data_IF_383858080271
#
_entry.id   IF_383858080271
#
_cell.length_a   1.000
_cell.length_b   1.000
_cell.length_c   1.000
_cell.angle_alpha   90.00
_cell.angle_beta   90.00
_cell.angle_gamma   90.00
#
_symmetry.space_group_name_H-M   'P 1'
#
loop_
_entity.id
_entity.type
_entity.pdbx_description
1 polymer ?
#
# COMPACT_ATOMS: atom_id res chain seq x y z
N UNK A 1 19.04 6.82 -14.97
CA UNK A 1 18.50 5.50 -14.87
C UNK A 1 17.62 5.71 -12.96
N UNK A 2 16.22 5.71 -13.50
CA UNK A 2 15.26 5.06 -11.69
C UNK A 2 16.10 4.49 -11.35
N UNK A 3 16.72 4.79 -9.95
CA UNK A 3 16.66 3.31 -8.63
C UNK A 3 15.87 2.85 -7.93
N UNK A 4 15.58 1.57 -8.09
CA UNK A 4 14.29 1.70 -7.26
C UNK A 4 14.35 0.66 -6.22
N UNK A 5 14.17 0.25 -5.12
CA UNK A 5 14.49 -0.26 -4.00
C UNK A 5 13.98 -1.43 -4.17
N UNK A 6 12.70 -1.69 -4.50
CA UNK A 6 12.53 -2.89 -5.05
C UNK A 6 11.10 -2.78 -6.13
N UNK A 7 10.50 -3.94 -6.32
CA UNK A 7 9.48 -4.15 -7.60
C UNK A 7 8.44 -5.12 -6.67
N UNK A 8 7.20 -4.72 -7.06
CA UNK A 8 6.10 -5.58 -6.34
C UNK A 8 5.04 -5.56 -7.65
N UNK A 9 4.59 -7.09 -7.80
CA UNK A 9 3.53 -7.04 -8.73
C UNK A 9 2.43 -7.75 -8.34
N UNK A 10 1.51 -6.87 -8.60
CA UNK A 10 0.05 -7.11 -7.67
C UNK A 10 -0.83 -7.57 -8.84
N UNK A 11 -1.29 -9.28 -8.39
CA UNK A 11 -2.04 -9.89 -9.39
C UNK A 11 -3.37 -10.98 -8.63
N UNK A 12 -3.56 -11.35 -9.58
CA UNK A 12 -4.96 -11.98 -9.12
C UNK A 12 -4.53 -13.68 -9.60
N UNK A 13 -4.70 -14.64 -9.24
CA UNK A 13 -4.21 -16.14 -9.69
C UNK A 13 -5.46 -16.99 -10.36
N UNK A 14 -5.54 -18.03 -10.76
CA UNK A 14 -6.23 -18.68 -11.26
C UNK A 14 -5.87 -20.18 -11.50
N UNK A 15 -6.70 -21.05 -11.05
CA UNK A 15 -6.58 -22.20 -10.99
C UNK A 15 -7.83 -23.14 -11.52
N UNK A 16 -7.46 -24.19 -11.95
CA UNK A 16 -8.39 -24.96 -13.16
C UNK A 16 -9.60 -25.97 -12.55
N UNK A 17 -8.56 -26.36 -11.24
CA UNK A 17 -9.78 -27.51 -10.63
C UNK A 17 -10.26 -26.22 -9.97
N UNK A 18 -10.24 -25.14 -9.55
CA UNK A 18 -11.40 -24.19 -8.43
C UNK A 18 -11.08 -24.67 -6.92
N UNK A 19 -10.01 -25.89 -6.73
CA UNK A 19 -9.96 -25.81 -5.52
C UNK A 19 -8.78 -24.94 -4.09
N UNK A 20 -8.11 -24.33 -4.97
CA UNK A 20 -7.64 -23.64 -4.05
C UNK A 20 -7.55 -21.96 -4.10
N UNK A 21 -7.01 -20.88 -3.07
CA UNK A 21 -7.95 -20.28 -2.19
C UNK A 21 -6.82 -19.42 -1.13
N UNK A 22 -6.68 -18.12 -1.21
CA UNK A 22 -5.75 -17.20 -0.65
C UNK A 22 -4.91 -17.25 -1.23
N UNK A 23 -3.82 -16.19 -0.67
CA UNK A 23 -2.71 -15.50 -1.27
C UNK A 23 -1.49 -16.07 -1.21
N UNK A 24 -0.60 -16.09 -2.36
CA UNK A 24 0.31 -16.63 -2.18
C UNK A 24 1.61 -15.29 -2.70
N UNK A 25 3.02 -15.58 -2.49
CA UNK A 25 4.14 -14.46 -3.35
C UNK A 25 5.02 -15.58 -3.94
N UNK A 26 5.12 -15.22 -5.04
CA UNK A 26 6.06 -15.62 -6.12
C UNK A 26 7.53 -14.59 -6.12
N UNK A 27 8.47 -15.42 -5.28
CA UNK A 27 9.92 -14.51 -5.23
C UNK A 27 10.83 -15.35 -5.56
N UNK A 28 12.19 -15.01 -5.72
CA UNK A 28 13.37 -15.18 -5.89
C UNK A 28 14.16 -16.62 -5.30
N UNK A 29 14.00 -17.70 -6.05
CA UNK A 29 14.41 -18.99 -5.22
C UNK A 29 16.03 -18.52 -4.80
N UNK A 30 16.24 -19.09 -3.82
CA UNK A 30 17.53 -19.08 -2.93
C UNK A 30 18.69 -19.51 -3.50
N UNK A 31 18.96 -19.53 -4.51
CA UNK A 31 19.98 -20.28 -5.16
C UNK A 31 21.34 -20.13 -5.27
N UNK A 32 21.61 -18.76 -4.39
CA UNK A 32 22.98 -18.52 -4.13
C UNK A 32 23.25 -17.44 -5.10
N UNK A 33 22.62 -17.17 -5.83
CA UNK A 33 22.84 -16.42 -7.06
C UNK A 33 22.89 -14.91 -6.80
N UNK A 34 22.13 -14.27 -5.86
CA UNK A 34 22.38 -12.86 -5.05
C UNK A 34 20.98 -13.26 -3.35
N UNK A 35 22.25 -13.55 -2.61
CA UNK A 35 21.21 -14.02 -1.58
C UNK A 35 20.75 -12.77 -1.26
N UNK A 36 21.12 -11.69 -1.27
CA UNK A 36 20.51 -10.22 -1.10
C UNK A 36 19.29 -10.06 -1.43
N UNK A 37 19.30 -10.01 -2.73
CA UNK A 37 17.80 -9.94 -3.15
C UNK A 37 16.79 -11.38 -3.22
N UNK A 38 17.36 -12.42 -2.71
CA UNK A 38 15.76 -13.65 -2.29
C UNK A 38 15.86 -13.02 -1.10
N UNK A 39 16.72 -12.73 0.12
CA UNK A 39 16.27 -12.65 1.57
C UNK A 39 15.38 -11.41 2.08
N UNK A 40 15.67 -10.13 1.07
CA UNK A 40 14.43 -8.91 0.98
C UNK A 40 13.85 -8.85 0.42
N UNK A 41 13.32 -9.68 -0.99
CA UNK A 41 12.40 -10.49 -1.44
C UNK A 41 10.96 -10.85 -0.71
N UNK A 42 11.79 -12.25 0.18
CA UNK A 42 11.14 -12.84 1.15
C UNK A 42 10.98 -11.77 2.51
N UNK A 43 11.28 -10.92 3.08
CA UNK A 43 11.05 -10.06 4.09
C UNK A 43 9.98 -9.38 3.63
N UNK A 44 10.21 -8.59 2.75
CA UNK A 44 8.99 -7.30 1.96
C UNK A 44 8.07 -8.36 1.84
N UNK A 45 7.94 -9.46 1.56
CA UNK A 45 6.74 -10.30 0.59
C UNK A 45 5.86 -10.53 2.23
N UNK A 46 6.63 -11.27 3.24
CA UNK A 46 6.23 -11.93 4.49
C UNK A 46 5.32 -10.43 5.63
N UNK A 47 5.88 -9.14 5.21
CA UNK A 47 5.31 -8.04 5.69
C UNK A 47 3.95 -7.73 5.05
N UNK A 48 4.13 -7.82 3.66
CA UNK A 48 2.84 -7.62 2.65
C UNK A 48 2.02 -8.54 3.42
N UNK A 49 2.16 -9.91 3.63
CA UNK A 49 1.43 -10.73 3.84
C UNK A 49 0.62 -10.91 5.06
N UNK A 50 1.54 -10.30 6.25
CA UNK A 50 0.96 -10.03 7.51
C UNK A 50 -0.64 -9.17 7.01
N UNK A 51 -0.54 -7.98 6.60
CA UNK A 51 -1.47 -7.21 6.24
C UNK A 51 -2.38 -8.02 5.74
N UNK A 52 -2.20 -8.88 4.65
CA UNK A 52 -3.24 -9.49 4.04
C UNK A 52 -3.87 -10.37 4.90
N UNK A 53 -3.18 -11.21 5.78
CA UNK A 53 -3.72 -12.18 6.87
C UNK A 53 -4.84 -11.10 7.94
N UNK A 54 -4.68 -9.83 8.00
CA UNK A 54 -5.31 -9.05 8.87
C UNK A 54 -6.69 -8.53 8.50
N UNK A 55 -6.72 -8.95 6.71
CA UNK A 55 -8.10 -9.04 6.42
C UNK A 55 -9.10 -10.49 6.60
N UNK A 56 -8.14 -11.60 6.78
CA UNK A 56 -9.39 -12.75 7.26
C UNK A 56 -8.26 -13.42 5.26
N UNK A 57 -7.70 -13.09 4.99
CA UNK A 57 -6.67 -13.76 3.37
C UNK A 57 -6.01 -15.21 4.32
N UNK A 58 -6.79 -16.50 3.70
CA UNK A 58 -5.45 -17.17 4.18
C UNK A 58 -4.57 -17.54 3.60
N UNK A 59 -2.58 -17.53 4.03
CA UNK A 59 -1.41 -17.44 3.03
C UNK A 59 -1.55 -18.74 2.82
N UNK A 60 -0.91 -19.43 1.58
CA UNK A 60 -0.52 -20.14 0.81
C UNK A 60 1.00 -20.04 0.69
N UNK A 61 1.90 -18.91 1.56
CA UNK A 61 3.08 -18.70 1.42
C UNK A 61 4.14 -18.54 0.29
N UNK A 62 5.59 -18.80 0.50
CA UNK A 62 5.79 -18.49 -0.71
C UNK A 62 6.43 -19.43 -1.79
N UNK A 63 6.31 -19.33 -2.70
CA UNK A 63 6.13 -20.42 -4.06
C UNK A 63 7.69 -19.41 -4.48
N UNK A 64 8.13 -20.81 -5.26
CA UNK A 64 9.50 -20.54 -6.05
C UNK A 64 9.47 -21.30 -7.38
N UNK A 65 9.63 -20.52 -8.29
CA UNK A 65 9.89 -21.82 -9.12
C UNK A 65 11.10 -21.40 -10.31
N UNK A 66 11.74 -22.56 -10.94
CA UNK A 66 12.70 -21.81 -11.45
C UNK A 66 12.44 -22.94 -13.26
N UNK A 67 12.75 -22.15 -14.19
CA UNK A 67 13.46 -22.32 -15.65
C UNK A 67 13.99 -23.75 -15.70
N UNK A 68 13.52 -24.99 -16.66
CA UNK A 68 14.47 -26.32 -16.39
C UNK A 68 15.94 -26.00 -17.05
N UNK A 69 15.74 -25.43 -18.23
CA UNK A 69 17.21 -25.37 -19.29
C UNK A 69 17.78 -24.34 -18.72
N UNK A 70 16.97 -23.13 -18.13
CA UNK A 70 17.87 -21.61 -18.15
C UNK A 70 18.55 -21.72 -16.81
N UNK A 71 19.89 -21.29 -16.74
CA UNK A 71 21.00 -21.10 -15.71
C UNK A 71 21.25 -19.48 -15.68
N UNK A 72 21.70 -19.21 -14.22
CA UNK A 72 22.40 -18.27 -13.68
C UNK A 72 23.96 -18.26 -14.09
N UNK A 73 24.82 -16.98 -13.96
CA UNK A 73 26.24 -17.34 -14.70
C UNK A 73 26.53 -18.13 -13.84
N UNK A 74 26.54 -18.60 -12.38
CA UNK A 74 26.81 -19.36 -11.42
C UNK A 74 26.69 -20.36 -11.27
N UNK A 75 25.71 -20.88 -12.52
CA UNK A 75 25.65 -22.54 -12.65
C UNK A 75 24.13 -22.79 -11.95
N UNK A 76 23.47 -21.54 -10.68
CA UNK A 76 22.05 -21.92 -10.42
C UNK A 76 20.61 -21.50 -11.08
N UNK A 77 19.54 -22.89 -11.08
CA UNK A 77 18.73 -22.20 -12.23
C UNK A 77 17.94 -20.75 -12.03
N UNK A 78 17.86 -20.54 -13.08
CA UNK A 78 17.41 -18.99 -13.23
C UNK A 78 15.72 -19.44 -13.10
N UNK A 79 14.98 -18.11 -12.04
CA UNK A 79 13.98 -18.17 -11.90
C UNK A 79 12.70 -17.68 -13.05
N UNK A 80 11.72 -18.47 -12.81
CA UNK A 80 10.77 -18.69 -13.80
C UNK A 80 10.23 -17.12 -14.67
N UNK A 81 9.54 -16.60 -13.17
CA UNK A 81 8.76 -15.07 -13.57
C UNK A 81 9.75 -14.24 -14.17
N UNK A 82 9.85 -13.59 -15.20
CA UNK A 82 10.96 -12.63 -15.87
C UNK A 82 11.05 -11.50 -14.77
N UNK A 83 9.93 -10.87 -14.20
CA UNK A 83 9.72 -9.61 -13.41
C UNK A 83 10.96 -10.36 -12.12
N UNK A 84 10.89 -11.29 -11.30
CA UNK A 84 11.94 -11.68 -10.32
C UNK A 84 12.96 -12.39 -10.71
N UNK A 85 13.59 -12.52 -12.10
CA UNK A 85 14.97 -12.96 -12.94
C UNK A 85 15.54 -11.51 -12.95
N UNK A 86 14.74 -10.69 -14.02
CA UNK A 86 15.05 -9.51 -14.10
C UNK A 86 15.60 -8.68 -12.74
N UNK A 87 15.02 -8.55 -11.75
CA UNK A 87 14.92 -8.52 -10.32
C UNK A 87 16.46 -9.21 -9.47
N UNK A 88 16.13 -10.32 -9.89
CA UNK A 88 17.72 -10.76 -9.28
C UNK A 88 18.96 -10.36 -10.07
N UNK A 89 19.26 -9.78 -11.68
CA UNK A 89 19.95 -10.06 -12.09
C UNK A 89 20.14 -8.32 -12.21
N UNK A 90 19.31 -7.59 -11.96
CA UNK A 90 19.23 -6.02 -11.61
C UNK A 90 19.75 -5.85 -10.01
N UNK A 91 19.75 -6.81 -8.81
CA UNK A 91 20.00 -6.33 -7.95
C UNK A 91 18.83 -5.56 -7.07
N UNK A 92 17.39 -5.78 -7.66
CA UNK A 92 16.22 -5.24 -7.37
C UNK A 92 15.62 -6.26 -6.89
N UNK A 93 15.16 -6.48 -5.26
CA UNK A 93 14.35 -6.88 -5.04
C UNK A 93 12.76 -7.34 -5.67
N UNK A 94 12.39 -8.10 -6.14
CA UNK A 94 11.49 -8.31 -6.70
C UNK A 94 10.46 -9.46 -6.78
N UNK A 95 9.03 -8.91 -6.64
CA UNK A 95 8.04 -10.20 -6.42
C UNK A 95 6.79 -9.95 -6.75
N UNK A 96 6.03 -11.26 -7.10
CA UNK A 96 4.66 -11.14 -7.48
C UNK A 96 3.57 -11.55 -6.05
N UNK A 97 2.93 -10.89 -5.70
CA UNK A 97 1.80 -11.12 -5.03
C UNK A 97 0.48 -11.18 -5.64
N UNK A 98 -0.33 -12.54 -6.08
CA UNK A 98 -1.15 -13.20 -5.87
C UNK A 98 -2.45 -13.10 -5.00
N UNK A 99 -3.30 -12.52 -4.44
CA UNK A 99 -4.66 -11.72 -3.42
C UNK A 99 -5.19 -13.02 -3.26
N UNK A 100 -5.37 -13.95 -4.18
CA UNK A 100 -6.25 -15.17 -4.04
C UNK A 100 -6.42 -15.62 -5.93
N UNK A 101 -8.02 -16.52 -5.83
CA UNK A 101 -7.70 -17.25 -7.31
C UNK A 101 -8.75 -16.34 -7.67
N UNK A 102 -9.02 -15.93 -8.94
CA UNK A 102 -10.56 -15.73 -9.47
C UNK A 102 -11.57 -16.67 -9.49
N UNK A 103 -10.97 -17.93 -9.85
CA UNK A 103 -11.81 -19.29 -9.99
C UNK A 103 -12.39 -19.54 -9.15
N UNK A 104 -12.14 -19.09 -7.62
CA UNK A 104 -12.50 -20.05 -6.41
C UNK A 104 -13.93 -18.51 -6.02
N UNK A 105 -14.68 -19.29 -5.67
CA UNK A 105 -16.13 -18.22 -5.59
C UNK A 105 -15.92 -17.43 -4.31
N UNK A 106 -15.24 -18.41 -3.29
CA UNK A 106 -15.11 -17.94 -1.74
C UNK A 106 -14.29 -16.33 -2.08
N UNK A 107 -12.80 -16.77 -2.52
CA UNK A 107 -11.87 -15.19 -2.55
C UNK A 107 -12.72 -14.51 -3.76
N UNK A 108 -13.36 -14.63 -4.49
CA UNK A 108 -14.10 -13.91 -5.52
C UNK A 108 -15.39 -12.73 -4.41
N UNK A 109 -16.16 -13.42 -3.57
CA UNK A 109 -16.97 -12.72 -2.80
C UNK A 109 -16.69 -11.99 -2.05
N UNK A 110 -15.40 -12.44 -0.83
CA UNK A 110 -15.16 -11.94 0.07
C UNK A 110 -13.92 -10.81 -0.12
N UNK A 111 -13.23 -11.46 -1.62
CA UNK A 111 -11.81 -10.26 -1.79
C UNK A 111 -12.37 -9.12 -2.97
N UNK A 112 -12.79 -9.44 -3.81
CA UNK A 112 -13.05 -9.05 -5.03
C UNK A 112 -13.90 -8.47 -5.79
N UNK A 113 -15.25 -8.78 -5.42
CA UNK A 113 -16.27 -8.18 -5.80
C UNK A 113 -16.33 -6.69 -5.77
N UNK A 114 -16.52 -6.30 -4.92
CA UNK A 114 -16.57 -4.86 -4.78
C UNK A 114 -15.23 -3.67 -4.86
N UNK A 115 -15.23 -2.60 -5.53
CA UNK A 115 -14.17 -1.76 -5.06
C UNK A 115 -13.09 -1.69 -3.75
N UNK A 116 -14.46 -1.60 -2.75
CA UNK A 116 -14.23 -1.10 -0.90
C UNK A 116 -13.28 -2.41 -1.12
N UNK A 117 -13.58 -3.56 -1.15
CA UNK A 117 -13.02 -5.14 -1.39
C UNK A 117 -11.39 -5.24 -1.44
N UNK A 118 -11.57 -4.53 -2.96
CA UNK A 118 -10.45 -4.32 -4.04
C UNK A 118 -9.32 -2.74 -3.06
N UNK A 119 -9.79 -2.25 -2.98
CA UNK A 119 -9.26 -1.04 -2.13
C UNK A 119 -8.60 -1.75 -0.74
N UNK A 120 -8.90 -2.20 0.02
CA UNK A 120 -8.48 -3.12 0.99
C UNK A 120 -7.04 -3.83 1.19
N UNK A 121 -7.24 -4.76 -0.13
CA UNK A 121 -6.01 -5.30 -0.78
C UNK A 121 -4.95 -3.76 -0.95
N UNK A 122 -5.14 -3.22 -1.44
CA UNK A 122 -4.27 -2.07 -2.11
C UNK A 122 -3.75 -1.56 -0.82
N UNK A 123 -4.56 -1.59 0.06
CA UNK A 123 -4.70 -0.67 1.56
C UNK A 123 -3.30 -1.93 2.32
N UNK A 124 -4.06 -2.87 2.44
CA UNK A 124 -3.04 -3.82 3.66
C UNK A 124 -1.46 -4.01 2.70
N UNK A 125 -1.83 -4.22 1.25
CA UNK A 125 0.09 -3.96 0.60
C UNK A 125 0.72 -2.88 0.74
N UNK A 126 0.31 -1.12 0.77
CA UNK A 126 0.73 -0.26 1.41
C UNK A 126 1.44 -0.34 2.98
N UNK A 127 0.93 -1.10 3.63
CA UNK A 127 0.71 -0.52 4.92
C UNK A 127 1.94 -1.82 4.92
N UNK A 128 2.44 -3.18 4.25
CA UNK A 128 3.33 -4.00 4.37
C UNK A 128 4.33 -3.57 3.91
N UNK A 129 4.04 -3.04 2.92
CA UNK A 129 5.51 -1.95 2.44
C UNK A 129 6.49 -1.20 3.04
N UNK A 130 5.16 0.00 4.07
CA UNK A 130 5.52 0.86 4.44
C UNK A 130 6.11 -0.20 5.59
N UNK A 131 5.26 -0.82 6.43
CA UNK A 131 6.22 -1.33 7.52
C UNK A 131 7.73 -1.93 7.04
N UNK A 132 7.84 -2.81 6.18
CA UNK A 132 9.08 -2.76 5.52
C UNK A 132 9.89 -2.15 5.73
N UNK A 133 10.32 -1.02 4.99
CA UNK A 133 10.87 -0.01 5.01
C UNK A 133 10.98 1.20 6.18
N UNK A 134 10.40 0.58 6.80
CA UNK A 134 10.02 1.85 7.95
C UNK A 134 9.53 3.01 7.38
N UNK A 135 8.61 2.89 6.56
CA UNK A 135 8.48 4.77 5.65
C UNK A 135 7.48 5.42 6.77
N UNK A 136 8.02 6.27 7.46
CA UNK A 136 7.18 7.31 8.22
C UNK A 136 6.90 8.46 7.14
N UNK A 137 4.83 8.60 7.32
CA UNK A 137 4.89 9.62 6.73
C UNK A 137 6.05 10.44 6.92
N UNK A 138 6.50 11.04 5.23
CA UNK A 138 7.53 11.95 5.27
C UNK A 138 7.10 13.23 5.69
N UNK A 139 7.82 13.94 6.90
CA UNK A 139 7.32 15.20 7.28
C UNK A 139 7.88 16.25 5.73
N UNK A 140 6.78 16.41 4.48
CA UNK A 140 6.87 17.13 3.88
C UNK A 140 7.74 18.58 4.17
N UNK A 141 8.33 18.65 4.20
CA UNK A 141 9.14 20.65 4.34
C UNK A 141 8.52 21.28 3.95
N UNK A 142 7.61 21.78 4.04
CA UNK A 142 7.08 22.96 3.44
C UNK A 142 6.10 23.54 4.08
N UNK A 143 5.17 24.85 4.04
CA UNK A 143 4.37 25.65 4.27
C UNK A 143 2.77 25.93 3.76
N UNK A 144 2.12 26.41 4.66
CA UNK A 144 0.87 26.83 3.97
C UNK A 144 1.00 27.97 3.14
N UNK A 145 0.15 28.45 1.97
CA UNK A 145 0.21 29.67 1.34
C UNK A 145 -0.97 29.60 1.34
N UNK A 146 -1.57 30.71 0.83
CA UNK A 146 -3.17 31.05 0.63
C UNK A 146 -2.75 31.96 -1.11
N UNK A 147 -3.66 31.29 -1.80
CA UNK A 147 -3.46 31.63 -3.22
C UNK A 147 -5.16 31.94 -3.33
N UNK A 148 -5.20 33.21 -3.66
CA UNK A 148 -6.95 33.48 -4.27
C UNK A 148 -7.35 33.21 -3.70
N UNK A 149 -7.63 33.05 -1.86
CA UNK A 149 -8.43 32.67 -1.27
C UNK A 149 -8.64 31.08 -0.97
N UNK A 150 -7.61 30.88 -1.38
CA UNK A 150 -7.55 29.00 -1.07
C UNK A 150 -6.35 28.39 -0.25
N UNK A 151 -6.20 27.50 0.21
CA UNK A 151 -5.03 27.44 1.10
C UNK A 151 -4.45 26.20 0.84
N UNK A 152 -3.13 26.05 0.19
CA UNK A 152 -2.65 24.99 -0.36
C UNK A 152 -1.54 24.70 0.81
N UNK A 153 -1.13 23.57 0.69
CA UNK A 153 0.05 22.97 1.30
C UNK A 153 1.24 23.19 -0.11
N UNK A 154 3.04 23.80 0.45
CA UNK A 154 3.46 24.12 -0.61
C UNK A 154 4.79 23.63 -0.40
N UNK A 155 5.59 22.71 -0.78
CA UNK A 155 6.69 22.45 -0.37
C UNK A 155 8.46 23.15 -0.97
N UNK A 156 9.04 22.82 -0.45
CA UNK A 156 10.09 23.56 -0.80
C UNK A 156 10.37 23.80 -1.94
N UNK A 157 9.92 22.90 -2.51
CA UNK A 157 10.51 22.66 -4.62
C UNK A 157 9.66 23.81 -5.21
N UNK A 158 8.66 24.41 -4.33
CA UNK A 158 6.90 24.85 -5.23
C UNK A 158 5.89 24.18 -5.52
N UNK A 159 6.33 23.26 -5.10
CA UNK A 159 4.93 22.17 -5.47
C UNK A 159 3.59 22.25 -4.57
N UNK A 160 2.87 22.06 -4.99
CA UNK A 160 1.27 21.83 -4.31
C UNK A 160 1.26 20.44 -4.01
N UNK A 161 1.15 20.43 -2.51
CA UNK A 161 1.12 18.73 -2.36
C UNK A 161 -0.62 18.57 -2.24
N UNK A 162 -1.29 17.16 -2.45
CA UNK A 162 -2.42 16.71 -2.64
C UNK A 162 -2.57 15.54 -1.77
N UNK A 163 -3.08 15.62 -1.07
CA UNK A 163 -3.97 14.44 0.13
C UNK A 163 -3.19 14.39 1.45
N UNK A 164 -2.83 13.41 2.47
CA UNK A 164 -2.50 14.18 4.01
C UNK A 164 -1.57 14.57 4.24
N UNK A 165 -1.46 15.53 4.69
CA UNK A 165 -0.27 16.13 5.39
C UNK A 165 0.27 16.34 6.72
N UNK A 166 1.15 15.61 7.25
CA UNK A 166 1.38 16.37 8.85
C UNK A 166 2.43 17.44 8.66
N UNK A 167 2.16 18.80 9.97
CA UNK A 167 2.83 19.75 9.65
C UNK A 167 2.92 19.99 11.64
N UNK A 168 3.67 20.23 12.00
CA UNK A 168 3.78 20.52 13.59
C UNK A 168 2.67 19.43 14.86
N UNK A 169 3.15 18.40 14.80
CA UNK A 169 2.12 17.24 14.93
C UNK A 169 1.08 16.99 14.65
N UNK A 170 0.45 17.98 13.94
CA UNK A 170 -1.37 18.28 13.42
C UNK A 170 -1.20 17.52 12.13
N UNK A 171 -2.46 16.91 11.76
CA UNK A 171 -3.18 16.42 10.67
C UNK A 171 -3.69 17.20 10.05
N UNK A 172 -3.51 17.41 8.38
CA UNK A 172 -4.36 17.97 7.35
C UNK A 172 -4.47 17.35 5.99
N UNK A 173 -5.71 17.68 5.51
CA UNK A 173 -5.75 17.31 4.03
C UNK A 173 -5.78 18.01 2.87
N UNK A 174 -5.30 17.84 1.96
CA UNK A 174 -5.63 18.83 0.81
C UNK A 174 -6.58 17.76 -0.49
N UNK A 175 -7.21 18.24 -1.00
CA UNK A 175 -8.00 17.89 -1.90
C UNK A 175 -7.42 17.14 -2.79
N UNK A 176 -7.22 16.03 -3.27
CA UNK A 176 -6.49 14.86 -4.38
C UNK A 176 -6.78 15.65 -5.55
N UNK A 177 -7.39 16.04 -6.32
CA UNK A 177 -7.45 16.80 -7.57
C UNK A 177 -7.13 17.96 -7.54
N UNK A 178 -7.21 19.05 -6.76
CA UNK A 178 -7.17 20.74 -6.54
C UNK A 178 -6.00 21.25 -5.75
N UNK A 179 -5.43 20.28 -4.96
CA UNK A 179 -4.41 20.64 -3.60
C UNK A 179 -5.06 21.14 -2.35
N UNK A 180 -6.48 21.98 -2.86
CA UNK A 180 -7.38 22.94 -1.99
C UNK A 180 -6.76 22.23 -0.68
N UNK A 181 -6.65 22.97 1.09
CA UNK A 181 -7.24 22.32 1.84
C UNK A 181 -8.71 21.77 1.99
N UNK A 182 -8.85 21.00 2.38
CA UNK A 182 -10.50 20.32 2.70
C UNK A 182 -10.67 21.06 4.29
N UNK A 183 -11.61 21.29 4.67
CA UNK A 183 -12.00 21.85 5.84
C UNK A 183 -13.69 21.15 5.98
N UNK A 184 -14.36 21.34 7.44
CA UNK A 184 -15.32 20.77 7.62
C UNK A 184 -15.38 18.87 7.96
N UNK A 185 -16.44 18.37 7.25
CA UNK A 185 -16.79 17.23 6.57
C UNK A 185 -16.38 16.55 5.40
N UNK A 186 -15.60 15.70 5.12
CA UNK A 186 -15.28 15.21 3.70
C UNK A 186 -14.92 13.57 4.09
N UNK A 187 -15.26 12.83 2.54
CA UNK A 187 -15.06 11.54 2.60
C UNK A 187 -13.68 11.03 1.83
N UNK A 188 -13.27 10.43 2.27
CA UNK A 188 -12.10 9.62 1.40
C UNK A 188 -12.06 8.38 1.87
N UNK A 189 -11.78 7.35 1.11
CA UNK A 189 -11.57 5.71 1.07
C UNK A 189 -12.43 5.02 1.65
N UNK A 190 -13.84 5.74 1.61
CA UNK A 190 -15.02 5.13 2.13
C UNK A 190 -15.25 5.56 3.50
N UNK A 191 -14.62 6.55 4.41
CA UNK A 191 -14.13 6.98 5.59
C UNK A 191 -14.46 8.53 5.72
N UNK A 192 -15.44 8.79 6.66
CA UNK A 192 -15.51 10.10 7.12
C UNK A 192 -15.00 10.91 7.93
N UNK A 193 -14.55 11.81 7.74
CA UNK A 193 -13.59 12.70 8.51
C UNK A 193 -13.94 14.19 8.92
N UNK A 194 -13.52 15.05 9.89
CA UNK A 194 -14.01 16.30 9.89
C UNK A 194 -12.51 17.09 10.40
N UNK A 195 -12.54 18.53 9.37
CA UNK A 195 -11.68 18.92 9.86
C UNK A 195 -11.91 20.20 10.11
N UNK A 196 -11.11 20.98 11.74
CA UNK A 196 -11.44 22.11 11.98
C UNK A 196 -11.95 23.37 10.80
N UNK A 197 -13.07 24.01 10.86
CA UNK A 197 -13.88 24.78 9.74
C UNK A 197 -12.24 25.89 9.77
N UNK A 198 -11.96 26.30 10.67
CA UNK A 198 -11.07 27.69 10.47
C UNK A 198 -9.83 26.68 10.76
N UNK A 199 -8.96 26.40 11.22
CA UNK A 199 -8.17 25.69 11.07
C UNK A 199 -7.92 24.70 10.09
N UNK A 200 -8.51 23.95 9.76
CA UNK A 200 -7.92 22.54 8.56
C UNK A 200 -7.39 21.61 9.43
N UNK A 201 -6.93 21.96 10.79
CA UNK A 201 -6.98 20.34 11.65
C UNK A 201 -7.20 19.35 11.69
N UNK A 202 -7.02 17.82 11.65
CA UNK A 202 -8.20 17.03 11.58
C UNK A 202 -8.72 16.98 13.40
N UNK A 203 -9.93 16.73 13.90
CA UNK A 203 -10.58 16.90 14.38
C UNK A 203 -10.16 15.13 15.06
N UNK A 204 -9.30 15.08 16.38
CA UNK A 204 -9.73 13.49 16.94
C UNK A 204 -10.62 13.65 18.40
N UNK A 205 -11.18 12.39 18.51
CA UNK A 205 -12.04 12.67 20.20
C UNK A 205 -13.43 13.23 19.61
N UNK A 206 -14.09 13.16 20.70
CA UNK A 206 -15.48 14.17 20.92
C UNK A 206 -15.51 15.13 20.60
N UNK A 207 -17.15 15.83 19.47
CA UNK A 207 -16.71 16.90 19.04
C UNK A 207 -17.94 16.74 19.00
N UNK A 208 -18.65 18.45 19.02
CA UNK A 208 -20.06 18.40 18.61
C UNK A 208 -20.29 19.59 17.62
N UNK A 209 -20.65 19.42 16.72
CA UNK A 209 -21.40 20.17 15.52
C UNK A 209 -23.15 20.47 15.49
N UNK A 210 -23.64 21.52 15.58
CA UNK A 210 -24.91 21.92 15.79
C UNK A 210 -25.50 21.44 16.47
N UNK A 211 -25.33 20.91 17.83
CA UNK A 211 -25.68 20.23 18.62
C UNK A 211 -26.24 18.77 18.68
N UNK A 212 -25.26 18.56 17.67
CA UNK A 212 -25.11 16.96 17.48
C UNK A 212 -23.77 16.52 17.85
N UNK A 213 -23.70 15.69 18.61
CA UNK A 213 -22.27 15.13 18.75
C UNK A 213 -21.97 13.62 18.51
N UNK A 214 -20.48 13.61 17.86
CA UNK A 214 -19.95 12.86 16.83
C UNK A 214 -18.00 12.66 17.74
N UNK A 215 -18.13 11.20 17.42
CA UNK A 215 -16.87 10.85 17.92
C UNK A 215 -15.70 10.15 16.60
N UNK A 216 -14.38 11.18 16.73
CA UNK A 216 -13.51 10.76 15.46
C UNK A 216 -12.50 9.67 16.55
N UNK A 217 -11.83 8.62 15.51
CA UNK A 217 -10.93 7.55 16.40
C UNK A 217 -9.60 8.57 16.39
N UNK A 218 -8.33 8.10 16.89
CA UNK A 218 -7.16 9.03 16.60
C UNK A 218 -6.84 8.94 15.42
N UNK A 219 -7.14 7.77 14.24
CA UNK A 219 -6.88 8.38 13.04
C UNK A 219 -7.47 9.29 12.49
N UNK A 220 -8.32 9.73 12.80
CA UNK A 220 -9.65 10.91 12.70
C UNK A 220 -10.96 10.35 12.05
N UNK A 221 -10.96 8.83 12.15
CA UNK A 221 -12.02 8.59 11.31
C UNK A 221 -13.25 8.91 12.06
N UNK A 222 -14.24 9.22 11.78
CA UNK A 222 -15.37 9.69 12.17
C UNK A 222 -16.58 8.48 12.59
N UNK A 223 -17.07 7.70 13.49
CA UNK A 223 -17.78 6.26 13.73
C UNK A 223 -19.19 7.10 14.36
N UNK A 224 -19.66 8.34 13.85
CA UNK A 224 -21.20 8.31 13.54
C UNK A 224 -21.95 9.50 13.93
#
# INVERSE_FOLDING_TARGET
RLSADSLVSFHINWDPEKKRSGAMILAAYNSGYNKYVSTTTQALGSSIMANLQELGIKSEGFWFRTLHDEKYKNGAKADYYSIVREGVLNKIPSLIIEHGYVSNKSDCNNYFKTAEQRKSLGVADAKGIINYYKLSAKNIEGDFQTISGKTYFVDKEGNKIAGWVKKDGKWYHFNNKTAVMNKGFFKEAGNKFYLNPKTGEMTSGWFTIRGKSYLAKGNGVVVT
#
